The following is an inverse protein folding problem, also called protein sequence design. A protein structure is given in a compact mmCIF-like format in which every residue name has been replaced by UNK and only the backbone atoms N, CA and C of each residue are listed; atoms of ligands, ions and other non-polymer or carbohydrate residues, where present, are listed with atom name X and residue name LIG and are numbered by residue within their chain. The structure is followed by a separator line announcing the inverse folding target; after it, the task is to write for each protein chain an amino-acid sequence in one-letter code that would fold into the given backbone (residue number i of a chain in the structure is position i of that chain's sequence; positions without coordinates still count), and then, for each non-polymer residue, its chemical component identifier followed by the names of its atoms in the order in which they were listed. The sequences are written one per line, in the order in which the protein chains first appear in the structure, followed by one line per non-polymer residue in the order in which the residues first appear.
data_IF_387992040417
#
_entry.id   IF_387992040417
#
_cell.length_a   1.000
_cell.length_b   1.000
_cell.length_c   1.000
_cell.angle_alpha   90.00
_cell.angle_beta   90.00
_cell.angle_gamma   90.00
#
_symmetry.space_group_name_H-M   'P 1'
#
loop_
_entity.id
_entity.type
_entity.pdbx_description
1 polymer ?
#
# COMPACT_ATOMS: atom_id res chain seq x y z
N UNK A 1 20.36 2.07 -22.71
CA UNK A 1 19.60 2.52 -22.08
C UNK A 1 19.18 2.68 -20.79
N UNK A 2 19.39 3.85 -20.07
CA UNK A 2 20.02 4.34 -18.87
C UNK A 2 18.56 3.11 -17.81
N UNK A 3 19.77 2.92 -16.39
CA UNK A 3 19.10 1.76 -15.67
C UNK A 3 17.82 2.83 -14.69
N UNK A 4 16.69 2.16 -14.40
CA UNK A 4 15.42 2.52 -13.64
C UNK A 4 15.51 1.81 -12.49
N UNK A 5 16.48 2.51 -11.45
CA UNK A 5 16.60 2.01 -9.81
C UNK A 5 15.54 2.08 -9.96
N UNK A 6 14.73 0.88 -9.28
CA UNK A 6 12.96 0.43 -8.98
C UNK A 6 13.34 0.64 -7.47
N UNK A 7 13.43 1.79 -6.59
CA UNK A 7 13.34 2.53 -5.58
C UNK A 7 12.16 2.05 -5.37
N UNK A 8 11.41 0.96 -4.10
CA UNK A 8 10.22 0.74 -3.89
C UNK A 8 9.94 -0.52 -4.22
N UNK A 9 10.75 -1.26 -3.34
CA UNK A 9 10.20 -2.88 -2.61
C UNK A 9 8.54 -2.70 -2.55
N UNK A 10 8.14 -2.90 -3.73
CA UNK A 10 6.67 -3.87 -3.98
C UNK A 10 6.65 -4.63 -3.38
N UNK A 11 6.73 -5.15 -1.86
CA UNK A 11 5.88 -5.98 -1.85
C UNK A 11 5.05 -6.70 -2.07
N UNK A 12 5.28 -7.92 -3.21
CA UNK A 12 4.36 -8.33 -4.13
C UNK A 12 3.10 -9.30 -4.03
N UNK A 13 2.29 -8.46 -2.51
CA UNK A 13 1.27 -9.00 -1.50
C UNK A 13 0.35 -8.45 -1.79
N UNK A 14 -0.94 -8.57 -1.43
CA UNK A 14 -1.69 -7.92 -0.66
C UNK A 14 -1.71 -6.41 0.23
N UNK A 15 -1.89 -5.48 -0.29
CA UNK A 15 -1.58 -4.14 0.28
C UNK A 15 -2.89 -3.94 0.22
N UNK A 16 -3.19 -3.69 2.30
CA UNK A 16 -4.75 -3.31 2.49
C UNK A 16 -4.55 -1.73 2.96
N UNK A 17 -5.40 -1.00 1.98
CA UNK A 17 -5.53 0.56 1.85
C UNK A 17 -6.58 0.88 3.05
N UNK A 18 -7.00 1.86 3.45
CA UNK A 18 -8.22 2.94 4.56
C UNK A 18 -8.56 4.01 3.54
N UNK A 19 -10.06 3.59 3.32
CA UNK A 19 -10.50 4.79 1.88
C UNK A 19 -10.70 6.35 3.21
N UNK A 20 -10.73 6.31 4.08
CA UNK A 20 -11.03 7.05 5.42
C UNK A 20 -9.87 7.96 5.40
N UNK A 21 -8.66 7.48 5.44
CA UNK A 21 -7.26 7.97 5.53
C UNK A 21 -6.53 7.98 4.77
N UNK A 22 -6.84 7.43 3.39
CA UNK A 22 -5.44 7.04 2.01
C UNK A 22 -4.36 6.91 2.83
N UNK A 23 -4.44 6.09 3.48
CA UNK A 23 -3.56 5.26 3.92
C UNK A 23 -3.54 3.70 3.81
N UNK A 24 -2.00 3.13 3.28
CA UNK A 24 -2.27 2.01 2.88
C UNK A 24 -0.94 1.07 3.40
N UNK A 25 -1.25 -0.36 3.69
CA UNK A 25 -0.14 -1.17 4.80
C UNK A 25 -0.02 -2.07 3.66
N UNK A 26 1.32 -2.65 3.41
CA UNK A 26 2.10 -3.81 2.81
C UNK A 26 1.34 -5.23 3.69
N UNK A 27 1.93 -6.21 3.23
CA UNK A 27 0.98 -7.12 3.36
C UNK A 27 2.14 -8.07 4.95
N UNK A 28 3.38 -7.39 5.27
CA UNK A 28 3.94 -7.45 6.39
C UNK A 28 3.21 -6.70 7.35
N UNK A 29 2.91 -5.76 7.66
CA UNK A 29 2.60 -4.36 8.64
C UNK A 29 1.09 -4.98 9.74
N UNK A 30 1.86 -6.01 10.57
CA UNK A 30 0.59 -6.61 11.15
C UNK A 30 -0.09 -5.70 11.94
N UNK A 31 0.42 -5.08 12.28
CA UNK A 31 -0.59 -4.04 13.59
C UNK A 31 -1.04 -2.95 13.14
N UNK A 32 -1.72 -2.65 12.18
CA UNK A 32 -2.74 -1.78 11.89
C UNK A 32 -3.95 -2.37 11.85
N UNK A 33 -4.75 -1.86 12.99
CA UNK A 33 -6.31 -1.99 13.12
C UNK A 33 -6.63 -0.68 12.02
N UNK A 34 -6.93 -1.81 10.69
CA UNK A 34 -8.19 -1.06 9.79
C UNK A 34 -9.57 -1.41 10.33
N UNK A 35 -10.67 -0.34 10.62
CA UNK A 35 -12.11 -0.99 10.27
C UNK A 35 -12.25 -1.70 9.31
N UNK A 36 -12.67 -2.71 8.90
CA UNK A 36 -12.99 -3.74 7.39
C UNK A 36 -13.58 -2.99 6.98
N UNK A 37 -15.12 -2.18 7.40
CA UNK A 37 -15.96 -1.12 6.24
C UNK A 37 -15.10 -0.11 5.69
N UNK A 38 -13.60 0.29 6.04
CA UNK A 38 -12.69 1.18 5.49
C UNK A 38 -11.67 0.58 4.54
N UNK A 39 -11.72 -0.79 4.81
CA UNK A 39 -10.65 -1.47 3.90
C UNK A 39 -10.58 -1.84 2.37
N UNK A 40 -9.81 -1.61 2.08
CA UNK A 40 -9.58 -1.46 0.59
C UNK A 40 -8.23 -2.63 -0.02
N UNK A 41 -8.41 -3.80 -0.42
CA UNK A 41 -7.33 -4.82 -1.03
C UNK A 41 -6.56 -4.18 -2.32
N UNK A 42 -5.72 -3.88 -2.69
CA UNK A 42 -4.84 -3.72 -3.99
C UNK A 42 -4.05 -4.68 -3.96
N UNK A 43 -4.28 -4.93 -5.16
CA UNK A 43 -3.20 -6.48 -5.87
C UNK A 43 -1.62 -5.79 -5.27
N UNK A 44 -1.19 -4.58 -5.67
CA UNK A 44 0.23 -4.24 -4.83
C UNK A 44 0.04 -2.76 -4.75
N UNK A 45 1.27 -2.15 -4.31
CA UNK A 45 1.53 -1.03 -4.09
C UNK A 45 1.47 0.01 -5.14
N UNK A 46 1.68 -0.39 -6.30
CA UNK A 46 2.29 0.87 -7.68
C UNK A 46 -0.09 1.09 -7.50
N UNK A 47 -0.68 0.49 -7.88
CA UNK A 47 -1.89 0.48 -7.60
C UNK A 47 -2.73 1.24 -6.58
N UNK A 48 -2.13 1.17 -5.20
CA UNK A 48 -2.29 1.77 -4.16
C UNK A 48 -1.99 3.55 -3.95
N UNK A 49 -0.63 3.60 -4.92
CA UNK A 49 -0.10 4.73 -5.12
C UNK A 49 -1.02 5.77 -6.01
N UNK A 50 -1.10 5.05 -7.41
CA UNK A 50 -1.79 5.30 -8.28
C UNK A 50 -3.21 5.97 -8.30
N UNK A 51 -3.68 5.19 -7.26
CA UNK A 51 -5.19 5.51 -6.80
C UNK A 51 -5.38 7.18 -5.83
N UNK A 52 -4.07 7.62 -5.32
CA UNK A 52 -3.68 8.60 -4.20
C UNK A 52 -3.66 8.06 -2.69
N UNK A 53 -3.65 6.91 -2.73
CA UNK A 53 -3.04 6.46 -1.58
C UNK A 53 -1.25 6.57 -1.40
N UNK A 54 -1.44 7.06 -0.11
CA UNK A 54 0.34 7.04 1.03
C UNK A 54 0.57 6.06 1.64
N UNK A 55 1.95 5.46 1.96
CA UNK A 55 2.08 4.15 2.62
C UNK A 55 2.12 4.78 4.11
N UNK A 56 1.55 4.12 4.61
CA UNK A 56 1.96 3.83 6.34
C UNK A 56 3.38 4.54 6.44
N UNK A 57 3.52 5.49 7.20
CA UNK A 57 5.16 5.49 7.63
C UNK A 57 5.09 4.41 8.61
N UNK A 58 6.30 3.85 8.76
CA UNK A 58 6.60 3.05 9.96
C UNK A 58 6.79 3.61 10.91
#
# INVERSE_FOLDING_TARGET
MTVATTDGDAASGPVVGNSKTKIYHLPGQRNYHINSKYAVQFANEALAKQAGYRPALK
#
